data_IF_625586567688
#
_entry.id   IF_625586567688
#
_cell.length_a   1.000
_cell.length_b   1.000
_cell.length_c   1.000
_cell.angle_alpha   90.00
_cell.angle_beta   90.00
_cell.angle_gamma   90.00
#
_symmetry.space_group_name_H-M   'P 1'
#
loop_
_entity.id
_entity.type
_entity.pdbx_description
1 polymer ?
#
# COMPACT_ATOMS: atom_id res chain seq x y z
N UNK A 1 8.90 31.34 18.08
CA UNK A 1 8.80 30.77 18.32
C UNK A 1 7.96 30.68 17.72
N UNK A 2 7.05 30.36 16.73
CA UNK A 2 6.20 30.09 15.68
C UNK A 2 6.98 29.27 14.91
N UNK A 3 8.05 29.26 14.47
CA UNK A 3 8.75 27.77 13.57
C UNK A 3 8.03 26.74 13.73
N UNK A 4 8.21 26.36 14.94
CA UNK A 4 7.79 24.67 15.08
C UNK A 4 6.48 24.20 14.89
N UNK A 5 5.28 25.30 14.38
CA UNK A 5 4.25 24.94 13.88
C UNK A 5 4.29 24.48 13.01
N UNK A 6 5.19 24.45 11.48
CA UNK A 6 5.37 24.38 10.50
C UNK A 6 6.26 23.07 10.47
N UNK A 7 6.76 22.72 11.47
CA UNK A 7 7.77 21.39 11.69
C UNK A 7 6.33 20.38 12.31
N UNK A 8 5.24 20.87 12.57
CA UNK A 8 4.71 19.71 13.01
C UNK A 8 3.79 19.04 11.96
N UNK A 9 3.19 20.21 10.83
CA UNK A 9 2.67 19.59 9.63
C UNK A 9 3.64 18.71 9.13
N UNK A 10 4.94 18.94 9.03
CA UNK A 10 5.48 17.76 8.47
C UNK A 10 5.73 16.47 8.99
N UNK A 11 5.73 16.92 10.13
CA UNK A 11 6.11 15.66 11.25
C UNK A 11 4.52 14.57 10.72
N UNK A 12 3.27 14.79 10.10
CA UNK A 12 2.22 13.74 10.71
C UNK A 12 2.29 12.76 9.08
N UNK A 13 2.75 13.52 8.18
CA UNK A 13 3.49 12.18 6.66
C UNK A 13 4.65 11.33 7.06
N UNK A 14 5.45 12.18 7.73
CA UNK A 14 6.62 11.05 7.96
C UNK A 14 6.59 9.88 8.80
N UNK A 15 5.69 9.98 9.58
CA UNK A 15 5.55 8.58 10.40
C UNK A 15 5.33 7.36 9.45
N UNK A 16 4.87 7.74 8.55
CA UNK A 16 4.53 6.79 7.19
C UNK A 16 5.87 6.16 6.44
N UNK A 17 6.79 7.16 6.65
CA UNK A 17 8.16 7.37 5.94
C UNK A 17 9.31 5.21 6.10
N UNK A 18 9.70 4.84 5.82
CA UNK A 18 10.34 3.60 6.36
C UNK A 18 10.24 2.32 5.58
N UNK A 19 10.98 1.67 6.11
CA UNK A 19 10.78 -0.01 6.11
C UNK A 19 9.44 -0.20 6.54
N UNK A 20 8.92 -1.00 5.95
CA UNK A 20 8.01 -2.09 6.36
C UNK A 20 8.01 -3.89 6.11
N UNK A 21 7.58 -4.62 6.63
CA UNK A 21 7.57 -6.24 6.31
C UNK A 21 6.48 -6.68 6.70
N UNK A 22 6.07 -7.68 5.75
CA UNK A 22 5.07 -8.57 6.30
C UNK A 22 5.67 -9.71 6.76
N UNK A 23 5.77 -10.41 7.71
CA UNK A 23 5.77 -11.60 8.54
C UNK A 23 7.26 -11.44 8.59
N UNK A 24 8.07 -13.27 8.87
CA UNK A 24 10.00 -12.93 9.03
C UNK A 24 10.30 -13.11 7.95
N UNK A 25 9.98 -12.57 6.50
CA UNK A 25 11.02 -12.43 5.67
C UNK A 25 11.23 -13.50 5.21
N UNK A 26 10.83 -14.60 5.48
CA UNK A 26 11.07 -16.59 5.02
C UNK A 26 10.96 -16.28 3.60
N UNK A 27 11.23 -17.37 2.77
CA UNK A 27 11.30 -17.59 1.40
C UNK A 27 10.23 -17.64 0.93
N UNK A 28 9.11 -18.53 2.07
CA UNK A 28 7.85 -19.06 1.44
C UNK A 28 6.72 -17.81 1.29
N UNK A 29 6.94 -17.04 2.81
CA UNK A 29 5.76 -16.35 2.51
C UNK A 29 6.65 -14.83 3.48
N UNK A 30 6.30 -13.70 2.68
CA UNK A 30 6.69 -12.51 3.39
C UNK A 30 6.43 -10.94 2.42
N UNK A 31 6.67 -9.90 2.64
CA UNK A 31 6.78 -8.42 1.85
C UNK A 31 7.98 -7.84 2.40
N UNK A 32 8.18 -7.11 1.62
CA UNK A 32 8.99 -5.84 1.82
C UNK A 32 8.21 -4.68 1.26
N UNK A 33 8.27 -3.45 1.43
CA UNK A 33 7.51 -2.03 1.49
C UNK A 33 8.23 -0.71 2.24
N UNK A 34 8.79 -0.25 1.09
CA UNK A 34 9.21 0.83 1.71
C UNK A 34 8.31 2.06 1.54
N UNK A 35 8.18 3.03 1.92
CA UNK A 35 7.03 4.45 2.08
C UNK A 35 8.57 5.49 2.40
N UNK A 36 8.41 6.92 0.87
CA UNK A 36 9.16 7.26 0.95
C UNK A 36 9.08 8.62 0.57
N UNK A 37 9.57 9.72 0.36
CA UNK A 37 8.99 10.88 -0.67
C UNK A 37 7.55 11.66 -0.13
N UNK A 38 7.78 11.54 1.50
CA UNK A 38 6.49 12.60 2.01
C UNK A 38 6.52 13.41 1.77
N UNK A 39 5.30 14.35 1.54
CA UNK A 39 4.86 15.49 1.65
C UNK A 39 3.83 15.76 2.32
N UNK A 40 2.88 17.18 2.51
CA UNK A 40 2.24 16.91 3.59
C UNK A 40 0.91 15.87 3.27
N UNK A 41 0.61 15.58 2.32
CA UNK A 41 -0.84 14.59 2.16
C UNK A 41 -0.24 13.28 1.88
N UNK A 42 0.37 13.27 0.71
CA UNK A 42 1.15 11.93 0.30
C UNK A 42 2.47 11.73 0.56
N UNK A 43 2.73 10.45 0.54
CA UNK A 43 4.16 9.57 -0.11
C UNK A 43 4.07 8.64 -0.74
N UNK A 44 4.86 8.40 -1.24
CA UNK A 44 5.34 7.11 -2.58
C UNK A 44 5.44 5.90 -1.76
N UNK A 45 5.33 4.97 -2.21
CA UNK A 45 5.66 3.86 -2.06
C UNK A 45 5.58 2.27 -2.74
N UNK A 46 6.53 1.47 -2.46
CA UNK A 46 6.95 0.22 -3.65
C UNK A 46 6.64 -0.77 -2.42
N UNK A 47 5.56 -2.06 -2.97
CA UNK A 47 5.22 -2.39 -2.04
C UNK A 47 5.78 -4.66 -2.68
N UNK A 48 6.22 -5.35 -2.44
CA UNK A 48 6.45 -6.32 -3.25
C UNK A 48 6.26 -7.64 -1.87
N UNK A 49 5.29 -8.50 -1.94
CA UNK A 49 4.91 -9.50 -0.95
C UNK A 49 4.86 -10.92 -1.77
N UNK A 50 5.32 -12.15 -1.19
CA UNK A 50 5.70 -13.01 -1.90
C UNK A 50 4.63 -14.63 -1.09
N UNK A 51 4.12 -15.47 -1.69
CA UNK A 51 3.90 -16.54 -1.47
C UNK A 51 3.80 -17.31 -2.24
N UNK A 52 5.45 -18.36 -1.59
CA UNK A 52 5.88 -19.51 -2.77
C UNK A 52 6.71 -18.42 -4.04
N UNK A 53 5.98 -19.23 -5.21
CA UNK A 53 6.56 -18.19 -6.63
C UNK A 53 5.69 -17.33 -6.84
N UNK A 54 4.47 -17.20 -6.33
CA UNK A 54 3.37 -15.92 -6.57
C UNK A 54 3.95 -14.36 -5.78
N UNK A 55 3.52 -13.39 -6.54
CA UNK A 55 3.83 -12.21 -6.11
C UNK A 55 2.98 -11.59 -6.34
N UNK A 56 3.07 -10.19 -5.30
CA UNK A 56 2.14 -9.23 -4.88
C UNK A 56 3.24 -8.05 -5.44
N UNK A 57 2.80 -7.23 -6.57
CA UNK A 57 3.97 -6.01 -6.93
C UNK A 57 2.73 -4.50 -6.98
N UNK A 58 3.00 -3.93 -6.32
CA UNK A 58 2.58 -2.31 -6.23
C UNK A 58 3.30 -1.18 -6.03
N UNK A 59 3.44 -0.34 -6.80
CA UNK A 59 4.01 0.88 -6.68
C UNK A 59 3.05 2.32 -7.22
N UNK A 60 3.22 3.30 -6.22
CA UNK A 60 2.79 4.34 -6.27
C UNK A 60 2.48 5.38 -5.46
N UNK A 61 1.16 6.17 -5.09
CA UNK A 61 1.30 7.06 -4.00
C UNK A 61 0.24 6.61 -3.24
N UNK A 62 0.24 7.16 -1.91
CA UNK A 62 -0.87 6.81 -1.03
C UNK A 62 -0.90 8.73 -0.71
N UNK A 63 -2.70 8.26 -0.13
CA UNK A 63 -2.73 9.64 0.21
C UNK A 63 -3.13 9.25 1.83
N UNK A 64 -2.59 10.54 2.81
CA UNK A 64 -3.04 10.35 3.68
C UNK A 64 -3.54 10.71 4.48
N UNK A 65 -4.61 10.64 5.94
CA UNK A 65 -5.47 11.19 6.49
C UNK A 65 -5.68 10.80 7.74
N UNK A 66 -4.49 11.47 8.69
CA UNK A 66 -4.61 11.03 10.10
C UNK A 66 -3.33 9.84 10.38
N UNK A 67 -4.46 8.43 10.62
CA UNK A 67 -3.88 7.34 10.80
C UNK A 67 -3.91 6.42 9.79
N UNK A 68 -4.89 6.78 8.73
CA UNK A 68 -5.03 5.98 7.09
C UNK A 68 -4.66 6.66 6.10
N UNK A 69 -4.20 5.98 5.11
CA UNK A 69 -4.13 6.13 3.97
C UNK A 69 -4.76 5.06 2.62
N UNK A 70 -4.25 5.57 1.69
CA UNK A 70 -5.31 5.13 0.59
C UNK A 70 -4.36 4.59 -0.83
N UNK A 71 -4.07 3.98 -1.23
CA UNK A 71 -3.46 3.73 -2.84
C UNK A 71 -5.05 3.69 -3.74
N UNK A 72 -5.35 4.26 -4.62
CA UNK A 72 -6.40 4.08 -5.96
C UNK A 72 -5.68 4.15 -7.49
N UNK A 73 -6.01 2.82 -7.89
CA UNK A 73 -5.55 2.83 -9.09
C UNK A 73 -6.85 2.40 -9.94
N UNK A 74 -6.38 2.09 -11.03
CA UNK A 74 -7.74 1.27 -11.83
C UNK A 74 -6.96 -0.44 -12.75
N UNK A 75 -7.88 -0.81 -12.86
CA UNK A 75 -7.71 -2.47 -13.06
C UNK A 75 -8.50 -2.32 -14.94
N UNK A 76 -7.61 -2.48 -15.74
CA UNK A 76 -8.79 -2.39 -17.18
C UNK A 76 -8.93 -3.67 -17.44
N UNK A 77 -9.96 -3.96 -17.93
CA UNK A 77 -10.91 -5.07 -18.56
C UNK A 77 -10.94 -4.72 -19.92
N UNK A 78 -12.04 -5.81 -20.77
CA UNK A 78 -12.29 -5.80 -21.94
C UNK A 78 -13.32 -7.01 -22.24
N UNK A 79 -14.62 -6.59 -22.50
CA UNK A 79 -15.81 -6.85 -22.55
C UNK A 79 -15.90 -7.45 -23.92
N UNK A 80 -15.71 -8.77 -24.56
CA UNK A 80 -15.96 -9.19 -25.48
C UNK A 80 -17.01 -9.24 -26.27
N UNK A 81 -17.80 -9.75 -25.53
CA UNK A 81 -19.17 -9.50 -25.79
C UNK A 81 -19.91 -8.42 -26.45
N UNK A 82 -19.53 -7.22 -25.91
CA UNK A 82 -20.02 -6.28 -26.56
C UNK A 82 -19.20 -4.90 -27.09
N UNK A 83 -17.51 -5.82 -26.89
CA UNK A 83 -16.54 -4.93 -27.72
C UNK A 83 -16.42 -3.89 -26.85
N UNK A 84 -16.51 -3.69 -25.39
CA UNK A 84 -16.34 -2.38 -24.75
C UNK A 84 -14.85 -2.64 -23.74
N UNK A 85 -14.56 -1.40 -23.38
CA UNK A 85 -13.23 -1.39 -22.71
C UNK A 85 -13.80 -0.29 -21.58
N UNK A 86 -13.64 -0.92 -20.11
CA UNK A 86 -13.67 0.03 -19.11
C UNK A 86 -12.89 -0.49 -17.88
N UNK A 87 -12.62 0.30 -17.16
CA UNK A 87 -11.60 0.59 -15.69
C UNK A 87 -12.44 -0.01 -14.73
N UNK A 88 -12.41 -0.85 -13.49
CA UNK A 88 -12.40 -0.97 -12.48
C UNK A 88 -11.55 -0.37 -11.28
N UNK A 89 -12.16 0.62 -10.79
CA UNK A 89 -11.48 1.04 -9.40
C UNK A 89 -10.97 -0.60 -8.21
N UNK A 90 -9.58 0.13 -8.44
CA UNK A 90 -8.79 -0.85 -7.21
C UNK A 90 -8.07 -0.60 -6.31
N UNK A 91 -7.66 -0.71 -5.17
CA UNK A 91 -6.54 -0.08 -4.46
C UNK A 91 -6.63 -0.47 -3.08
N UNK A 92 -5.97 -0.09 -2.53
CA UNK A 92 -5.01 -0.64 -0.89
C UNK A 92 -5.44 -0.03 0.31
N UNK A 93 -5.93 0.08 1.41
CA UNK A 93 -6.07 0.66 2.22
C UNK A 93 -5.45 0.22 3.55
N UNK A 94 -4.42 1.36 3.59
CA UNK A 94 -3.77 1.17 5.11
C UNK A 94 -3.95 2.13 6.43
N UNK A 95 -4.28 1.28 7.32
CA UNK A 95 -4.14 1.83 8.91
C UNK A 95 -3.07 1.06 9.89
N UNK A 96 -2.56 2.99 10.07
CA UNK A 96 -1.43 2.44 11.10
C UNK A 96 -2.23 2.34 12.65
N UNK A 97 -1.65 1.12 13.05
CA UNK A 97 -2.16 0.81 14.40
C UNK A 97 -1.42 1.20 15.52
N UNK A 98 -0.18 2.03 14.96
CA UNK A 98 1.07 2.19 15.94
C UNK A 98 1.99 2.86 15.48
N UNK A 99 3.55 2.94 15.96
CA UNK A 99 4.17 3.98 15.65
C UNK A 99 5.03 2.80 14.30
N UNK A 100 4.95 1.10 14.77
CA UNK A 100 5.98 0.38 13.99
C UNK A 100 4.53 -0.56 13.70
N UNK A 101 3.39 -0.88 13.66
CA UNK A 101 2.50 -1.82 12.89
C UNK A 101 1.56 -1.16 11.85
N UNK A 102 1.44 -1.91 11.09
CA UNK A 102 0.28 -1.11 9.90
C UNK A 102 -0.42 -2.54 9.28
N UNK A 103 -1.61 -2.50 9.19
CA UNK A 103 -2.67 -3.19 8.93
C UNK A 103 -3.03 -2.77 6.86
N UNK A 104 -2.79 -3.84 6.37
CA UNK A 104 -3.14 -3.68 4.87
C UNK A 104 -4.10 -4.22 4.41
N UNK A 105 -5.33 -3.92 3.54
CA UNK A 105 -6.67 -4.44 3.18
C UNK A 105 -6.77 -3.58 1.49
N UNK A 106 -7.42 -4.95 0.82
CA UNK A 106 -7.57 -4.63 -0.51
C UNK A 106 -8.94 -3.98 -0.27
N UNK A 107 -9.24 -2.79 -1.49
CA UNK A 107 -10.69 -2.65 -1.29
C UNK A 107 -11.65 -3.31 -1.69
N UNK A 108 -11.40 -4.40 -2.81
CA UNK A 108 -12.68 -4.91 -3.31
C UNK A 108 -11.51 -6.53 -3.53
N UNK A 109 -12.14 -7.65 -4.01
CA UNK A 109 -11.49 -9.09 -4.58
C UNK A 109 -11.23 -8.07 -6.30
N UNK A 110 -11.11 -7.25 -6.94
CA UNK A 110 -10.57 -6.52 -8.35
C UNK A 110 -9.17 -6.34 -8.26
N UNK A 111 -8.88 -5.87 -6.77
CA UNK A 111 -7.67 -5.33 -6.31
C UNK A 111 -6.65 -6.14 -5.96
N UNK A 112 -7.31 -7.65 -5.53
CA UNK A 112 -6.45 -8.78 -5.34
C UNK A 112 -5.83 -8.98 -6.53
N UNK A 113 -6.50 -9.24 -7.71
CA UNK A 113 -6.33 -10.33 -9.22
C UNK A 113 -5.64 -9.07 -9.99
N UNK A 114 -5.68 -7.72 -9.69
CA UNK A 114 -4.72 -7.02 -10.00
C UNK A 114 -3.41 -6.59 -9.47
N UNK A 115 -3.08 -6.97 -8.24
CA UNK A 115 -1.93 -6.82 -8.16
C UNK A 115 -1.09 -7.77 -7.60
N UNK A 116 -2.01 -8.92 -7.79
CA UNK A 116 -1.21 -10.36 -7.09
C UNK A 116 -1.56 -11.49 -7.95
N UNK A 117 -0.46 -12.53 -7.73
CA UNK A 117 -0.71 -13.52 -8.68
C UNK A 117 -1.67 -14.31 -7.81
N UNK A 118 -2.09 -15.39 -7.71
CA UNK A 118 -2.68 -16.68 -7.52
C UNK A 118 -1.85 -16.93 -6.24
N UNK A 119 -2.77 -16.62 -5.11
CA UNK A 119 -2.53 -17.40 -3.70
C UNK A 119 -1.94 -16.41 -3.01
N UNK A 120 -1.09 -15.48 -3.24
CA UNK A 120 -0.04 -14.14 -2.69
C UNK A 120 -0.92 -13.28 -2.74
N UNK A 121 -0.62 -12.86 -1.11
CA UNK A 121 -1.37 -11.39 -1.08
C UNK A 121 -0.61 -10.81 -0.38
N UNK A 122 -0.93 -9.00 0.14
CA UNK A 122 -0.19 -8.50 0.37
C UNK A 122 -0.84 -7.62 1.85
N UNK A 123 -2.34 -8.81 1.92
CA UNK A 123 -2.84 -8.19 3.03
C UNK A 123 -2.54 -8.46 4.82
N UNK A 124 -2.31 -7.82 6.01
CA UNK A 124 -2.00 -8.35 6.80
C UNK A 124 -1.17 -7.22 7.53
N UNK A 125 -0.20 -7.68 8.57
CA UNK A 125 0.15 -6.56 9.50
C UNK A 125 1.47 -6.36 8.92
N UNK A 126 1.45 -5.33 8.77
CA UNK A 126 3.44 -5.08 8.57
C UNK A 126 3.83 -4.17 9.58
N UNK A 127 5.30 -4.62 9.81
CA UNK A 127 6.13 -4.10 11.00
C UNK A 127 7.53 -3.31 10.28
N UNK A 128 7.17 -2.04 11.23
CA UNK A 128 8.76 -1.34 10.98
C UNK A 128 9.61 -1.79 11.10
N UNK A 129 10.78 -1.83 10.50
CA UNK A 129 12.49 -1.97 11.11
C UNK A 129 12.96 -1.08 10.81
#
# INVERSE_FOLDING_TARGET
MLIHQSAKCEITTQKWAGNWYLNDQDAVFGGVMEVFNCDDTTCDFELESWYDLHICDVEGKIKISGDKAEYNGKKYQYDRETDTEYFIPVGILFQMESEDKMNLHFINADSFSAFCGIQATLEGIWIRQ
#
